data_IF_834325561887
#
_entry.id   IF_834325561887
#
_cell.length_a   1.000
_cell.length_b   1.000
_cell.length_c   1.000
_cell.angle_alpha   90.00
_cell.angle_beta   90.00
_cell.angle_gamma   90.00
#
_symmetry.space_group_name_H-M   'P 1'
#
loop_
_entity.id
_entity.type
_entity.pdbx_description
1 polymer ?
#
# COMPACT_ATOMS: atom_id res chain seq x y z
N UNK A 1 8.83 17.15 7.29
CA UNK A 1 10.45 16.97 7.03
C UNK A 1 11.18 17.05 6.06
N UNK A 2 12.34 17.51 6.39
CA UNK A 2 13.20 17.86 4.86
C UNK A 2 13.44 16.86 4.26
N UNK A 3 13.54 16.78 3.05
CA UNK A 3 13.82 16.13 1.82
C UNK A 3 15.31 15.62 2.08
N UNK A 4 15.44 14.31 2.38
CA UNK A 4 17.44 14.68 2.61
C UNK A 4 17.73 13.03 1.78
N UNK A 5 16.68 12.88 0.46
CA UNK A 5 17.54 12.59 -1.27
C UNK A 5 18.48 12.88 -1.07
N UNK A 6 19.06 12.25 -2.04
CA UNK A 6 20.56 13.33 -2.90
C UNK A 6 20.64 12.36 -4.56
N UNK A 7 21.42 13.70 -4.85
CA UNK A 7 21.30 13.29 -7.09
C UNK A 7 23.04 12.92 -6.87
N UNK A 8 23.33 11.63 -7.24
CA UNK A 8 24.61 11.95 -7.84
C UNK A 8 24.12 12.67 -9.85
N UNK A 9 26.00 13.07 -9.39
CA UNK A 9 26.33 13.59 -10.71
C UNK A 9 27.56 12.65 -10.67
N UNK A 10 28.10 12.40 -11.73
CA UNK A 10 29.65 12.35 -12.63
C UNK A 10 30.04 13.53 -13.56
N UNK A 11 31.10 13.32 -13.79
CA UNK A 11 31.47 14.62 -14.25
C UNK A 11 33.02 14.80 -14.76
N UNK A 12 33.75 15.38 -15.64
CA UNK A 12 34.73 15.07 -16.35
C UNK A 12 35.03 16.48 -17.53
N UNK A 13 36.16 17.01 -17.63
CA UNK A 13 36.42 18.29 -18.62
C UNK A 13 36.27 17.25 -19.97
N UNK A 14 35.69 18.18 -20.90
CA UNK A 14 35.76 17.28 -22.50
C UNK A 14 36.47 18.42 -22.77
N UNK A 15 37.23 19.64 -22.89
CA UNK A 15 38.09 19.65 -23.54
C UNK A 15 38.93 19.96 -24.74
N UNK A 16 38.76 19.80 -25.99
CA UNK A 16 39.79 18.83 -26.87
C UNK A 16 41.14 19.95 -27.11
N UNK A 17 41.46 20.99 -25.93
CA UNK A 17 42.80 21.75 -25.91
C UNK A 17 43.24 21.91 -24.58
N UNK A 18 42.78 20.52 -23.78
CA UNK A 18 43.28 20.25 -22.51
C UNK A 18 43.73 18.99 -23.39
N UNK A 19 44.94 18.64 -22.62
CA UNK A 19 45.47 16.97 -22.35
C UNK A 19 45.33 16.66 -21.40
N UNK A 20 45.68 15.48 -21.01
CA UNK A 20 45.10 14.38 -19.89
C UNK A 20 45.90 15.34 -18.73
N UNK A 21 47.11 15.28 -18.82
CA UNK A 21 47.78 15.49 -17.29
C UNK A 21 47.38 17.23 -16.90
N UNK A 22 46.84 17.90 -17.62
CA UNK A 22 46.18 19.20 -17.74
C UNK A 22 44.59 19.21 -16.65
N UNK A 23 43.69 17.96 -17.74
CA UNK A 23 42.51 17.86 -17.18
C UNK A 23 42.64 16.90 -15.69
N UNK A 24 43.64 16.23 -15.82
CA UNK A 24 44.02 15.09 -14.19
C UNK A 24 44.36 16.56 -13.16
N UNK A 25 45.05 17.49 -13.81
CA UNK A 25 45.52 18.34 -12.64
C UNK A 25 44.40 19.02 -11.63
N UNK A 26 43.26 19.33 -13.02
CA UNK A 26 42.31 20.27 -12.71
C UNK A 26 41.26 19.19 -11.52
N UNK A 27 40.85 18.27 -12.00
CA UNK A 27 40.17 17.13 -10.97
C UNK A 27 40.80 16.89 -9.55
N UNK A 28 42.18 16.74 -9.52
CA UNK A 28 42.93 16.56 -8.40
C UNK A 28 42.97 18.03 -7.58
N UNK A 29 42.41 18.87 -8.05
CA UNK A 29 42.44 20.39 -7.23
C UNK A 29 41.03 20.96 -7.20
N UNK A 30 39.60 19.96 -8.25
CA UNK A 30 38.65 20.62 -7.26
C UNK A 30 37.63 19.80 -6.44
N UNK A 31 38.10 18.17 -6.61
CA UNK A 31 38.33 17.33 -5.52
C UNK A 31 38.17 17.73 -3.74
N UNK A 32 38.99 18.18 -3.39
CA UNK A 32 38.96 18.91 -2.04
C UNK A 32 38.20 19.69 -2.35
N UNK A 33 37.73 20.57 -3.15
CA UNK A 33 36.83 22.13 -2.90
C UNK A 33 35.28 21.13 -2.82
N UNK A 34 35.43 20.29 -3.79
CA UNK A 34 33.71 19.38 -3.77
C UNK A 34 33.59 18.86 -2.40
N UNK A 35 34.59 17.94 -1.59
CA UNK A 35 34.21 17.38 -0.17
C UNK A 35 34.01 18.65 0.68
N UNK A 36 34.55 19.83 0.75
CA UNK A 36 34.22 21.00 1.77
C UNK A 36 32.79 21.89 1.38
N UNK A 37 32.27 21.40 0.30
CA UNK A 37 30.84 22.31 0.03
C UNK A 37 30.11 21.78 0.82
N UNK A 38 29.37 22.83 1.48
CA UNK A 38 28.03 22.48 2.45
C UNK A 38 27.59 21.64 1.16
N UNK A 39 26.99 22.05 0.26
CA UNK A 39 25.85 21.37 -0.91
C UNK A 39 26.15 19.78 -1.36
N UNK A 40 27.30 19.32 -1.11
CA UNK A 40 27.96 17.66 -1.72
C UNK A 40 27.94 16.89 -0.62
N UNK A 41 26.98 16.17 -0.33
CA UNK A 41 27.39 15.06 0.52
C UNK A 41 28.18 14.46 0.22
N UNK A 42 28.92 13.79 -0.78
CA UNK A 42 29.67 12.85 -1.10
C UNK A 42 30.76 13.21 -2.07
N UNK A 43 31.94 13.09 -2.72
CA UNK A 43 32.67 13.74 -3.48
C UNK A 43 33.68 12.47 -3.38
N UNK A 44 33.94 11.55 -4.45
CA UNK A 44 34.58 10.66 -4.73
C UNK A 44 35.19 10.69 -6.18
N UNK A 45 36.61 10.25 -6.37
CA UNK A 45 37.11 9.77 -7.78
C UNK A 45 36.86 8.34 -8.12
N UNK A 46 36.63 8.60 -9.84
CA UNK A 46 35.95 7.16 -10.58
C UNK A 46 37.56 6.70 -10.59
N UNK A 47 37.72 5.89 -10.48
CA UNK A 47 38.70 5.17 -11.29
C UNK A 47 38.63 4.65 -12.73
N UNK A 48 40.21 4.98 -13.02
CA UNK A 48 39.77 5.36 -14.73
C UNK A 48 39.27 3.67 -15.57
N UNK A 49 38.64 4.31 -16.39
CA UNK A 49 37.66 3.53 -16.92
C UNK A 49 38.59 2.65 -17.75
N UNK A 50 38.89 1.48 -18.05
CA UNK A 50 39.70 0.75 -19.26
C UNK A 50 38.56 0.76 -20.33
N UNK A 51 38.81 1.72 -21.67
CA UNK A 51 37.80 2.10 -22.81
C UNK A 51 38.11 0.46 -23.62
N UNK A 52 36.97 -0.31 -23.45
CA UNK A 52 36.69 -1.01 -24.70
C UNK A 52 36.87 -0.22 -26.22
N UNK A 53 37.74 -1.11 -27.43
CA UNK A 53 37.63 -0.48 -28.69
C UNK A 53 36.27 0.09 -29.20
N UNK A 54 36.16 1.28 -29.02
CA UNK A 54 34.50 2.02 -30.02
C UNK A 54 34.58 2.88 -28.73
N UNK A 55 34.65 2.88 -27.67
CA UNK A 55 33.81 3.44 -25.99
C UNK A 55 33.70 4.95 -26.35
N UNK A 56 32.53 6.01 -26.01
CA UNK A 56 32.20 6.90 -26.18
C UNK A 56 32.13 7.38 -25.02
N UNK A 57 32.67 8.83 -24.61
CA UNK A 57 31.60 9.28 -23.58
C UNK A 57 32.75 9.25 -22.43
N UNK A 58 32.52 9.26 -20.85
CA UNK A 58 33.34 9.05 -19.50
C UNK A 58 34.31 8.14 -19.57
N UNK A 59 34.17 7.09 -20.58
CA UNK A 59 35.00 6.09 -20.55
C UNK A 59 36.56 6.40 -21.17
N UNK A 60 36.41 7.60 -22.02
CA UNK A 60 37.95 8.08 -22.76
C UNK A 60 38.47 9.51 -22.25
N UNK A 61 37.21 9.72 -20.94
CA UNK A 61 38.17 11.16 -20.24
C UNK A 61 38.80 11.22 -18.96
N UNK A 62 39.64 11.45 -18.74
CA UNK A 62 40.68 11.66 -17.97
C UNK A 62 40.09 12.76 -16.58
N UNK A 63 40.36 12.09 -15.80
CA UNK A 63 39.74 13.25 -14.13
C UNK A 63 38.45 13.05 -13.92
N UNK A 64 37.86 11.85 -14.39
CA UNK A 64 36.47 12.04 -14.14
C UNK A 64 35.65 12.01 -11.96
N UNK A 65 35.02 12.63 -11.79
CA UNK A 65 34.75 12.94 -10.37
C UNK A 65 33.26 12.39 -10.40
N UNK A 66 32.96 11.71 -9.03
CA UNK A 66 31.31 12.22 -9.14
C UNK A 66 31.17 12.77 -7.90
N UNK A 67 29.74 13.32 -7.51
CA UNK A 67 29.28 13.75 -6.15
C UNK A 67 27.77 13.84 -6.15
N UNK A 68 27.79 13.87 -5.07
CA UNK A 68 26.19 13.21 -4.36
C UNK A 68 25.93 14.52 -3.49
N UNK A 69 24.60 14.98 -4.27
CA UNK A 69 24.42 16.46 -4.07
C UNK A 69 23.00 16.27 -3.12
N UNK A 70 23.05 17.18 -1.99
CA UNK A 70 21.32 17.22 -1.85
C UNK A 70 20.64 17.64 -3.02
N UNK A 71 19.10 17.34 -3.04
CA UNK A 71 18.18 18.01 -3.79
C UNK A 71 17.86 19.40 -4.02
N UNK A 72 17.62 19.82 -2.53
CA UNK A 72 18.22 21.73 -1.59
C UNK A 72 19.20 22.40 -2.90
N UNK A 73 20.40 21.55 -2.87
CA UNK A 73 21.36 22.47 -3.25
C UNK A 73 22.13 22.41 -4.45
N UNK A 74 21.76 21.33 -5.47
CA UNK A 74 21.45 21.06 -7.31
C UNK A 74 22.31 22.50 -7.39
N UNK A 75 21.37 24.03 -7.16
CA UNK A 75 21.90 25.06 -7.92
C UNK A 75 23.08 25.55 -7.49
N UNK A 76 23.51 25.41 -6.02
CA UNK A 76 24.70 25.85 -5.47
C UNK A 76 25.99 24.79 -6.11
N UNK A 77 25.51 23.77 -5.98
CA UNK A 77 26.90 23.13 -6.63
C UNK A 77 27.12 23.35 -8.15
N UNK A 78 26.15 23.80 -8.60
CA UNK A 78 26.22 23.62 -10.39
C UNK A 78 26.99 24.95 -10.82
N UNK A 79 26.32 26.13 -10.16
CA UNK A 79 26.95 27.40 -9.97
C UNK A 79 28.54 27.36 -9.64
N UNK A 80 28.98 26.77 -8.41
CA UNK A 80 30.59 26.26 -7.95
C UNK A 80 31.54 25.68 -9.27
N UNK A 81 30.61 24.34 -9.96
CA UNK A 81 31.32 23.91 -10.99
C UNK A 81 31.31 24.50 -12.27
N UNK A 82 30.29 25.90 -12.51
CA UNK A 82 30.36 27.39 -13.38
C UNK A 82 31.65 27.63 -13.14
N UNK A 83 31.78 28.06 -12.19
CA UNK A 83 32.30 29.38 -11.66
C UNK A 83 34.21 28.79 -11.30
N UNK A 84 33.95 27.95 -11.32
CA UNK A 84 35.61 26.86 -11.32
C UNK A 84 36.14 26.36 -12.64
N UNK A 85 35.06 25.96 -13.38
CA UNK A 85 35.33 25.80 -14.53
C UNK A 85 35.32 26.50 -15.80
N UNK A 86 34.77 27.59 -15.21
CA UNK A 86 34.39 28.76 -16.59
C UNK A 86 33.66 28.40 -17.58
N UNK A 87 33.93 28.43 -19.14
CA UNK A 87 33.56 27.81 -20.51
C UNK A 87 33.82 26.83 -21.16
N UNK A 88 33.93 26.04 -20.26
CA UNK A 88 34.89 25.08 -20.64
C UNK A 88 34.27 23.65 -20.92
N UNK A 89 34.37 23.16 -21.82
CA UNK A 89 33.71 21.92 -22.50
C UNK A 89 33.55 21.01 -21.37
N UNK A 90 32.55 20.77 -20.63
CA UNK A 90 32.24 19.25 -19.30
C UNK A 90 30.97 18.21 -20.06
N UNK A 91 31.64 17.16 -19.89
CA UNK A 91 30.84 15.91 -20.09
C UNK A 91 30.10 15.80 -18.85
N UNK A 92 29.13 15.86 -18.23
CA UNK A 92 28.30 15.60 -17.30
C UNK A 92 27.16 14.91 -17.34
N UNK A 93 27.18 13.73 -16.22
CA UNK A 93 25.46 12.75 -16.13
C UNK A 93 24.89 13.26 -14.76
N UNK A 94 24.10 12.93 -14.95
CA UNK A 94 23.13 13.07 -13.76
C UNK A 94 21.99 11.62 -13.50
N UNK A 95 22.22 11.00 -12.17
CA UNK A 95 21.75 9.61 -12.03
C UNK A 95 20.31 10.67 -11.08
N UNK A 96 19.65 9.76 -10.89
CA UNK A 96 18.51 9.86 -9.97
C UNK A 96 17.90 8.38 -10.11
N UNK A 97 18.01 7.28 -8.97
CA UNK A 97 17.59 6.16 -9.09
C UNK A 97 18.07 5.49 -10.36
N UNK A 98 17.20 4.49 -10.87
CA UNK A 98 17.63 4.37 -12.04
C UNK A 98 17.94 4.84 -13.31
N UNK A 99 17.67 6.26 -13.72
CA UNK A 99 17.70 6.99 -14.76
C UNK A 99 18.83 7.76 -14.34
N UNK A 100 19.75 7.72 -15.74
CA UNK A 100 20.79 8.51 -15.82
C UNK A 100 21.06 9.36 -17.03
N UNK A 101 21.10 10.47 -17.44
CA UNK A 101 21.09 11.30 -18.31
C UNK A 101 22.46 12.21 -18.87
N UNK A 102 23.22 11.61 -19.05
CA UNK A 102 24.29 12.27 -19.88
C UNK A 102 24.32 13.34 -20.83
N UNK A 103 25.03 14.64 -20.62
CA UNK A 103 24.94 15.81 -21.53
C UNK A 103 26.56 16.25 -21.52
N UNK A 104 26.79 17.00 -22.59
CA UNK A 104 27.47 17.42 -22.84
C UNK A 104 27.79 19.18 -23.00
N UNK A 105 28.32 19.48 -22.22
CA UNK A 105 27.93 21.49 -22.02
C UNK A 105 29.09 21.62 -22.17
N UNK A 106 28.57 22.84 -23.41
CA UNK A 106 29.85 23.87 -23.93
C UNK A 106 29.82 24.84 -23.50
N UNK A 107 28.87 25.25 -22.27
CA UNK A 107 28.88 26.85 -21.77
C UNK A 107 28.37 26.67 -20.65
N UNK A 108 29.14 28.03 -19.81
CA UNK A 108 27.89 28.01 -18.46
C UNK A 108 26.74 27.61 -18.35
N UNK A 109 26.21 28.37 -19.40
CA UNK A 109 24.64 27.81 -19.69
C UNK A 109 24.04 26.91 -19.59
N UNK A 110 24.61 26.16 -21.08
CA UNK A 110 24.47 24.47 -20.95
C UNK A 110 24.34 24.04 -19.47
N UNK A 111 25.54 24.04 -19.02
CA UNK A 111 26.06 23.39 -17.59
C UNK A 111 25.04 23.57 -16.33
N UNK A 112 24.37 25.00 -16.49
CA UNK A 112 22.99 25.17 -15.68
C UNK A 112 21.63 24.82 -15.89
N UNK A 113 21.57 24.31 -17.68
CA UNK A 113 20.41 23.44 -18.19
C UNK A 113 20.23 22.17 -17.47
N UNK A 114 21.45 21.62 -16.55
CA UNK A 114 21.43 20.31 -16.25
C UNK A 114 20.33 20.72 -15.47
N UNK A 115 20.48 21.86 -14.48
CA UNK A 115 19.51 21.56 -13.21
C UNK A 115 18.32 21.36 -13.71
N UNK A 116 17.60 21.49 -14.70
CA UNK A 116 16.41 21.86 -15.49
C UNK A 116 16.55 19.70 -15.71
N UNK A 117 17.24 19.32 -16.04
CA UNK A 117 17.57 17.94 -16.21
C UNK A 117 17.48 16.79 -14.88
N UNK A 118 18.43 17.44 -13.80
CA UNK A 118 18.02 16.96 -12.99
C UNK A 118 16.33 17.16 -12.16
N UNK A 119 16.10 18.11 -12.17
CA UNK A 119 14.97 18.39 -11.75
C UNK A 119 13.37 17.93 -12.51
N UNK A 120 13.69 17.68 -13.89
CA UNK A 120 12.74 17.22 -15.12
C UNK A 120 12.66 15.41 -14.45
N UNK A 121 14.02 14.81 -14.22
CA UNK A 121 14.61 13.45 -13.72
C UNK A 121 13.45 13.28 -12.46
N UNK A 122 13.86 13.95 -11.39
CA UNK A 122 12.86 14.08 -10.02
C UNK A 122 11.74 14.33 -9.80
N UNK A 123 10.98 14.92 -10.93
CA UNK A 123 9.76 14.78 -11.07
C UNK A 123 9.14 13.62 -11.72
N UNK A 124 10.10 12.93 -12.97
CA UNK A 124 9.63 11.81 -13.63
C UNK A 124 10.16 10.81 -12.48
N UNK A 125 10.70 10.23 -11.41
CA UNK A 125 11.20 9.48 -10.45
C UNK A 125 9.86 9.50 -9.32
N UNK A 126 9.36 11.11 -9.40
CA UNK A 126 8.09 11.53 -7.96
C UNK A 126 6.63 11.09 -8.92
N UNK A 127 6.71 11.02 -10.22
CA UNK A 127 5.36 10.38 -10.98
C UNK A 127 6.34 8.91 -11.35
N UNK A 128 6.61 8.28 -10.97
CA UNK A 128 6.33 6.92 -10.65
C UNK A 128 6.43 6.55 -9.59
N UNK A 129 6.61 7.32 -8.24
CA UNK A 129 6.33 7.31 -7.04
C UNK A 129 4.93 7.30 -6.35
N UNK A 130 3.89 7.85 -7.50
CA UNK A 130 3.08 8.52 -7.80
C UNK A 130 2.07 7.21 -8.47
N UNK A 131 0.77 6.56 -7.57
CA UNK A 131 0.21 5.51 -8.15
C UNK A 131 -0.17 5.73 -9.67
N UNK A 132 -0.12 4.80 -10.86
CA UNK A 132 -0.69 4.92 -12.38
C UNK A 132 -2.02 4.92 -11.76
N UNK A 133 -3.14 5.45 -11.27
CA UNK A 133 -4.22 4.87 -11.19
C UNK A 133 -5.06 4.85 -12.59
N UNK A 134 -6.10 3.89 -12.68
CA UNK A 134 -7.15 3.20 -13.44
C UNK A 134 -8.08 3.34 -12.79
N UNK A 135 -9.54 3.27 -13.83
CA UNK A 135 -11.04 3.20 -13.40
C UNK A 135 -11.44 1.40 -13.61
N UNK A 136 -11.93 1.34 -13.13
CA UNK A 136 -13.06 -0.02 -13.50
C UNK A 136 -14.71 0.37 -12.95
N UNK A 137 -15.14 -0.61 -13.82
CA UNK A 137 -16.51 -0.34 -12.98
C UNK A 137 -16.88 -1.26 -12.08
N UNK A 138 -17.63 -1.45 -11.63
CA UNK A 138 -18.68 -2.52 -10.62
C UNK A 138 -19.85 -2.14 -10.53
N UNK A 139 -20.67 -2.91 -9.68
CA UNK A 139 -21.89 -3.00 -9.41
C UNK A 139 -21.99 -3.07 -8.12
N UNK A 140 -23.03 -2.03 -7.04
CA UNK A 140 -23.60 -2.23 -6.18
C UNK A 140 -25.04 -2.85 -6.21
N UNK A 141 -25.23 -3.71 -5.25
CA UNK A 141 -26.59 -4.41 -5.04
C UNK A 141 -27.40 -3.14 -3.89
N UNK A 142 -28.66 -2.60 -3.61
CA UNK A 142 -29.32 -2.29 -2.32
C UNK A 142 -30.66 -3.35 -2.30
N UNK A 143 -31.05 -3.81 -1.05
CA UNK A 143 -32.43 -4.82 -1.07
C UNK A 143 -33.00 -4.01 0.43
N UNK A 144 -34.63 -4.37 0.07
CA UNK A 144 -34.90 -4.31 0.77
C UNK A 144 -35.29 -4.65 2.49
N UNK A 145 -35.67 -4.83 3.32
CA UNK A 145 -35.69 -5.70 4.65
C UNK A 145 -36.10 -7.49 4.30
N UNK A 146 -36.98 -7.32 3.19
CA UNK A 146 -37.10 -8.93 3.30
C UNK A 146 -35.86 -9.57 2.40
N UNK A 147 -34.79 -9.15 2.38
CA UNK A 147 -33.73 -9.27 1.50
C UNK A 147 -33.52 -9.28 0.04
N UNK A 148 -34.76 -8.48 -0.84
CA UNK A 148 -34.92 -8.69 -2.31
C UNK A 148 -34.27 -7.65 -2.61
N UNK A 149 -33.35 -7.52 -3.92
CA UNK A 149 -32.95 -6.35 -4.37
C UNK A 149 -34.12 -5.65 -4.86
N UNK A 150 -33.66 -4.56 -4.61
CA UNK A 150 -34.70 -2.82 -5.47
C UNK A 150 -33.69 -2.56 -6.19
N UNK A 151 -32.67 -2.33 -5.94
CA UNK A 151 -31.63 -1.19 -7.06
C UNK A 151 -30.06 -1.79 -7.17
N UNK A 152 -29.93 -2.20 -8.51
CA UNK A 152 -28.66 -2.50 -8.56
C UNK A 152 -27.70 -1.16 -9.45
N UNK A 153 -26.66 -0.64 -8.68
CA UNK A 153 -25.56 0.98 -9.44
C UNK A 153 -24.73 0.21 -10.06
N UNK A 154 -24.76 0.73 -11.14
CA UNK A 154 -22.63 0.75 -11.80
C UNK A 154 -22.27 1.84 -11.00
N UNK A 155 -21.24 1.75 -10.95
CA UNK A 155 -20.03 2.30 -9.90
C UNK A 155 -19.12 2.21 -10.37
N UNK A 156 -18.03 3.48 -10.42
CA UNK A 156 -16.36 3.45 -10.32
C UNK A 156 -15.59 3.51 -9.75
N UNK A 157 -14.56 3.01 -9.40
CA UNK A 157 -13.44 3.22 -8.48
C UNK A 157 -12.33 4.08 -9.30
N UNK A 158 -11.19 4.30 -8.74
CA UNK A 158 -9.91 4.26 -8.75
C UNK A 158 -9.05 3.30 -8.75
N UNK A 159 -7.90 2.87 -9.22
CA UNK A 159 -7.55 1.48 -8.32
C UNK A 159 -5.90 1.42 -8.70
N UNK A 160 -4.82 0.99 -8.53
CA UNK A 160 -3.56 0.66 -8.97
C UNK A 160 -3.40 -0.82 -9.22
N UNK A 161 -2.71 -1.61 -9.49
CA UNK A 161 -2.29 -2.87 -9.44
C UNK A 161 -0.60 -3.10 -9.31
N UNK A 162 -0.20 -3.98 -8.26
CA UNK A 162 0.90 -3.36 -7.30
C UNK A 162 1.12 -5.02 -8.15
N UNK A 163 2.31 -5.27 -8.99
CA UNK A 163 3.02 -6.31 -9.43
C UNK A 163 3.69 -7.05 -8.05
N UNK A 164 3.25 -8.35 -7.83
CA UNK A 164 3.85 -9.13 -7.30
C UNK A 164 5.33 -10.46 -8.05
N UNK A 165 5.14 -10.41 -9.27
CA UNK A 165 5.47 -11.15 -10.36
C UNK A 165 4.58 -11.97 -10.79
N UNK A 166 5.47 -13.01 -12.20
CA UNK A 166 4.59 -13.92 -12.88
C UNK A 166 3.00 -13.76 -13.22
N UNK A 167 2.67 -12.73 -13.40
CA UNK A 167 1.58 -11.49 -14.45
C UNK A 167 0.72 -12.00 -12.73
N UNK A 168 0.96 -11.53 -11.47
CA UNK A 168 0.20 -11.54 -10.21
C UNK A 168 -0.12 -10.23 -9.93
N UNK A 169 -0.70 -9.79 -9.66
CA UNK A 169 -0.98 -8.50 -9.16
C UNK A 169 -2.23 -8.37 -7.80
N UNK A 170 -2.37 -7.65 -7.31
CA UNK A 170 -2.44 -7.18 -5.62
C UNK A 170 -3.15 -5.74 -6.56
N UNK A 171 -4.72 -5.43 -6.70
CA UNK A 171 -5.66 -4.76 -7.25
C UNK A 171 -5.95 -3.85 -5.74
N UNK A 172 -5.36 -2.58 -5.73
CA UNK A 172 -5.64 -1.65 -4.45
C UNK A 172 -6.36 -0.09 -4.76
N UNK A 173 -7.52 -0.62 -4.65
CA UNK A 173 -8.60 0.67 -4.85
C UNK A 173 -8.44 1.71 -3.96
N UNK A 174 -8.40 3.20 -4.04
CA UNK A 174 -8.25 4.46 -3.77
C UNK A 174 -9.89 4.52 -2.73
N UNK A 175 -9.78 4.83 -1.55
CA UNK A 175 -10.69 5.13 -0.92
C UNK A 175 -10.13 6.52 -0.13
N UNK A 176 -11.44 7.62 -0.80
CA UNK A 176 -11.21 8.83 -0.39
C UNK A 176 -11.15 9.14 1.11
N UNK A 177 -10.45 9.76 1.75
CA UNK A 177 -10.48 9.67 3.16
C UNK A 177 -12.06 10.97 3.21
N UNK A 178 -12.34 10.91 4.30
CA UNK A 178 -13.71 11.58 4.99
C UNK A 178 -13.73 10.78 6.43
N UNK A 179 -15.20 11.67 6.90
CA UNK A 179 -15.44 11.60 8.02
C UNK A 179 -16.94 10.62 8.28
N UNK A 180 -17.20 9.78 9.49
CA UNK A 180 -17.88 9.20 9.49
C UNK A 180 -18.84 8.61 11.10
N UNK A 181 -19.27 7.89 11.24
CA UNK A 181 -19.87 7.73 12.44
C UNK A 181 -19.21 6.10 12.59
N UNK A 182 -18.34 5.52 13.65
CA UNK A 182 -18.06 4.20 13.78
C UNK A 182 -18.78 3.64 14.84
N UNK A 183 -19.50 2.34 14.61
CA UNK A 183 -19.60 1.10 15.86
C UNK A 183 -21.08 1.49 15.20
N UNK A 184 -21.94 1.21 16.20
CA UNK A 184 -23.79 0.85 16.15
C UNK A 184 -24.48 1.65 16.89
N UNK A 185 -25.70 1.89 16.36
CA UNK A 185 -26.76 2.74 17.04
C UNK A 185 -27.17 1.77 17.93
N UNK A 186 -27.88 2.08 19.08
CA UNK A 186 -28.65 1.65 20.50
C UNK A 186 -29.75 0.40 19.69
N UNK A 187 -29.99 0.87 18.81
CA UNK A 187 -31.57 0.25 17.63
C UNK A 187 -30.91 -1.13 17.25
N UNK A 188 -29.52 -0.95 16.86
CA UNK A 188 -29.65 -2.14 15.85
C UNK A 188 -29.50 -3.51 16.34
N UNK A 189 -30.37 -4.18 15.33
CA UNK A 189 -30.27 -5.66 15.67
C UNK A 189 -28.87 -6.27 16.20
N UNK A 190 -28.88 -7.09 16.91
CA UNK A 190 -27.47 -7.81 17.84
C UNK A 190 -26.20 -7.31 17.60
N UNK A 191 -26.57 -6.06 18.22
CA UNK A 191 -25.46 -5.24 18.04
C UNK A 191 -24.63 -5.67 19.76
N UNK A 192 -23.67 -6.01 20.34
CA UNK A 192 -22.64 -5.48 21.14
C UNK A 192 -22.56 -4.30 21.90
N UNK A 193 -22.42 -4.56 22.82
CA UNK A 193 -21.68 -3.27 23.67
C UNK A 193 -20.02 -3.04 23.46
N UNK A 194 -19.25 -3.66 23.16
CA UNK A 194 -18.37 -3.52 22.06
C UNK A 194 -18.34 -2.34 21.04
N UNK A 195 -19.32 -2.46 20.34
CA UNK A 195 -19.59 -1.45 19.73
C UNK A 195 -19.68 0.00 19.30
N UNK A 196 -19.66 0.27 21.11
CA UNK A 196 -20.17 1.47 21.42
C UNK A 196 -19.00 1.89 22.16
N UNK A 197 -19.24 3.80 22.23
CA UNK A 197 -20.31 4.32 21.99
C UNK A 197 -19.98 4.57 20.69
N UNK A 198 -21.31 5.16 19.73
CA UNK A 198 -20.61 5.46 18.74
C UNK A 198 -19.53 7.22 18.41
N UNK A 199 -18.82 7.16 17.83
CA UNK A 199 -18.33 8.15 17.81
C UNK A 199 -17.46 8.84 16.10
N UNK A 200 -17.45 10.22 16.41
CA UNK A 200 -16.88 10.31 14.55
C UNK A 200 -15.49 9.79 14.74
N UNK A 201 -14.92 9.60 13.49
CA UNK A 201 -13.66 9.11 12.93
C UNK A 201 -13.70 9.85 11.88
N UNK A 202 -12.58 10.48 11.13
CA UNK A 202 -11.99 10.96 10.36
C UNK A 202 -10.51 10.58 9.73
N UNK A 203 -10.87 9.67 8.53
CA UNK A 203 -9.91 8.47 8.04
C UNK A 203 -8.85 9.42 6.73
N UNK A 204 -7.82 9.35 6.87
CA UNK A 204 -7.41 10.03 5.73
C UNK A 204 -7.38 9.35 4.54
N UNK A 205 -7.24 9.71 3.06
CA UNK A 205 -6.93 8.76 1.79
C UNK A 205 -6.28 7.86 2.05
N UNK A 206 -6.49 6.48 1.46
CA UNK A 206 -5.56 5.35 1.71
C UNK A 206 -5.96 4.39 0.62
N UNK A 207 -5.40 3.08 0.12
CA UNK A 207 -6.13 2.71 -0.79
C UNK A 207 -6.07 1.19 0.02
N UNK A 208 -6.99 0.37 -0.23
CA UNK A 208 -7.56 -0.73 0.14
C UNK A 208 -7.20 -1.81 -0.65
N UNK A 209 -6.63 -3.09 -0.79
CA UNK A 209 -7.10 -4.73 -1.70
C UNK A 209 -8.12 -4.71 -1.77
N UNK A 210 -8.42 -4.48 -2.91
CA UNK A 210 -9.39 -5.03 -3.94
C UNK A 210 -10.93 -6.51 -3.15
N UNK A 211 -10.03 -7.10 -2.99
CA UNK A 211 -10.20 -8.31 -2.58
C UNK A 211 -9.28 -8.77 -1.42
N UNK A 212 -10.05 -9.60 -0.20
CA UNK A 212 -8.85 -10.06 0.80
C UNK A 212 -7.88 -10.71 0.00
N UNK A 213 -6.43 -11.34 0.45
CA UNK A 213 -5.32 -11.63 0.06
C UNK A 213 -6.10 -12.78 -0.88
N UNK A 214 -5.49 -13.24 -1.91
CA UNK A 214 -5.72 -14.58 -2.16
C UNK A 214 -4.65 -15.75 -2.08
N UNK A 215 -4.92 -16.82 -1.94
CA UNK A 215 -4.07 -17.96 -1.82
C UNK A 215 -2.77 -17.53 -2.87
N UNK A 216 -3.45 -17.34 -3.96
CA UNK A 216 -2.10 -17.19 -5.37
C UNK A 216 -1.05 -16.30 -4.95
N UNK A 217 -1.63 -14.58 -4.80
CA UNK A 217 -0.87 -13.34 -3.94
C UNK A 217 -0.06 -13.93 -2.76
N UNK A 218 -0.49 -15.04 -1.57
CA UNK A 218 0.15 -15.01 -0.81
C UNK A 218 1.62 -16.20 -1.10
N UNK A 219 1.81 -16.86 -1.89
CA UNK A 219 2.56 -17.95 -2.05
C UNK A 219 3.52 -17.19 -2.91
N UNK A 220 3.23 -16.10 -3.37
CA UNK A 220 4.45 -15.29 -3.72
C UNK A 220 5.18 -14.50 -3.20
N UNK A 221 4.16 -13.92 -2.27
CA UNK A 221 5.19 -12.87 -1.18
C UNK A 221 5.55 -13.77 -0.30
N UNK A 222 5.28 -15.15 0.57
CA UNK A 222 5.64 -16.39 1.04
C UNK A 222 6.97 -16.64 0.43
N UNK A 223 7.54 -16.53 -1.01
CA UNK A 223 9.09 -16.65 -1.39
C UNK A 223 9.76 -15.72 -1.14
N UNK A 224 9.11 -14.43 -0.62
CA UNK A 224 10.01 -13.08 -0.82
C UNK A 224 10.89 -13.11 0.10
N UNK A 225 12.29 -12.36 0.62
CA UNK A 225 12.68 -12.78 1.70
C UNK A 225 12.37 -12.24 2.79
N UNK A 226 12.72 -12.94 3.96
CA UNK A 226 12.27 -12.75 5.12
C UNK A 226 12.55 -11.46 6.30
N UNK A 227 11.60 -11.10 6.42
CA UNK A 227 11.84 -9.75 7.35
C UNK A 227 11.94 -10.12 8.92
N UNK A 228 10.53 -10.97 9.50
CA UNK A 228 10.80 -10.93 10.69
C UNK A 228 10.60 -12.42 10.89
N UNK A 229 9.78 -13.26 10.35
CA UNK A 229 9.07 -14.41 10.94
C UNK A 229 8.83 -15.43 9.42
N UNK A 230 9.35 -16.57 9.12
CA UNK A 230 8.91 -17.56 8.28
C UNK A 230 7.18 -17.94 7.65
N UNK A 231 7.03 -17.96 6.76
CA UNK A 231 5.39 -18.01 6.48
C UNK A 231 5.64 -19.17 5.59
N UNK A 232 4.30 -20.35 6.33
CA UNK A 232 4.35 -21.26 5.56
C UNK A 232 3.65 -20.87 4.16
N UNK A 233 3.99 -21.04 3.16
CA UNK A 233 3.40 -20.61 1.80
C UNK A 233 2.03 -21.05 1.38
N UNK A 234 1.87 -22.58 1.61
CA UNK A 234 0.27 -22.72 1.55
C UNK A 234 -0.63 -23.11 2.82
N UNK A 235 -0.73 -22.78 3.58
CA UNK A 235 -1.20 -22.64 4.89
C UNK A 235 -3.27 -23.29 4.85
N UNK A 236 -3.96 -22.36 3.71
CA UNK A 236 -5.39 -22.81 3.89
C UNK A 236 -5.95 -24.20 3.25
N UNK A 237 -6.60 -24.63 4.25
CA UNK A 237 -7.48 -25.57 4.64
C UNK A 237 -8.13 -26.18 3.17
N UNK A 238 -8.65 -24.42 2.62
CA UNK A 238 -9.41 -25.22 1.05
C UNK A 238 -8.57 -24.18 0.25
N UNK A 239 -8.51 -25.04 -1.20
CA UNK A 239 -7.25 -24.99 -2.11
C UNK A 239 -7.89 -24.35 -2.96
N UNK A 240 -7.61 -23.35 -3.85
CA UNK A 240 -7.36 -22.79 -5.47
C UNK A 240 -6.96 -21.69 -5.47
N UNK A 241 -6.77 -20.81 -6.52
CA UNK A 241 -5.57 -20.13 -6.45
C UNK A 241 -6.27 -18.49 -5.96
N UNK A 242 -7.90 -18.46 -6.62
CA UNK A 242 -8.57 -17.59 -6.10
C UNK A 242 -9.49 -17.28 -5.24
N UNK A 243 -9.07 -18.30 -4.17
CA UNK A 243 -9.80 -18.10 -3.29
C UNK A 243 -9.16 -17.11 -1.84
N UNK A 244 -9.34 -16.70 -0.83
CA UNK A 244 -8.68 -15.72 -0.04
C UNK A 244 -8.19 -17.08 0.55
N UNK A 245 -7.00 -16.18 0.66
CA UNK A 245 -6.16 -17.13 2.28
C UNK A 245 -6.89 -16.95 3.52
N UNK A 246 -6.63 -18.21 3.72
CA UNK A 246 -6.91 -18.40 5.42
C UNK A 246 -6.22 -19.67 6.14
N UNK A 247 -6.12 -19.56 7.49
CA UNK A 247 -5.16 -20.30 8.35
C UNK A 247 -4.01 -19.50 9.08
N UNK A 248 -4.19 -18.01 8.53
CA UNK A 248 -3.13 -17.31 8.72
C UNK A 248 -3.36 -16.46 10.03
N UNK A 249 -2.07 -16.37 11.04
CA UNK A 249 -2.24 -15.46 12.44
C UNK A 249 -1.93 -14.33 11.59
N UNK A 250 -1.99 -13.50 12.93
CA UNK A 250 -1.71 -11.73 12.63
C UNK A 250 -0.38 -12.26 12.55
N UNK A 251 0.65 -12.77 13.47
CA UNK A 251 1.83 -12.50 12.76
C UNK A 251 2.30 -12.76 11.14
N UNK A 252 1.59 -13.95 10.78
CA UNK A 252 1.92 -14.02 9.37
C UNK A 252 1.36 -12.85 8.58
N UNK A 253 0.52 -12.52 8.96
CA UNK A 253 -0.54 -11.19 8.06
C UNK A 253 0.51 -9.78 7.97
N UNK A 254 0.73 -9.65 9.52
CA UNK A 254 2.09 -8.42 9.75
C UNK A 254 3.40 -8.96 8.74
N UNK A 255 4.01 -10.36 8.37
CA UNK A 255 4.97 -10.37 7.73
C UNK A 255 4.69 -10.59 6.72
N UNK A 256 3.49 -10.65 6.03
CA UNK A 256 2.93 -10.72 4.79
C UNK A 256 3.57 -9.06 4.26
N UNK A 257 2.53 -8.27 5.08
CA UNK A 257 2.90 -6.88 4.84
C UNK A 257 4.40 -6.43 4.61
N UNK A 258 5.06 -6.85 5.94
CA UNK A 258 6.36 -6.56 5.96
C UNK A 258 7.41 -6.81 4.45
N UNK A 259 6.93 -8.14 4.05
CA UNK A 259 7.70 -8.80 2.82
C UNK A 259 7.53 -8.04 1.86
N UNK A 260 5.47 -7.50 1.78
CA UNK A 260 5.33 -6.78 0.14
C UNK A 260 5.55 -5.29 0.58
N UNK A 261 6.02 -4.83 1.44
CA UNK A 261 6.75 -3.23 1.90
C UNK A 261 8.07 -3.42 1.04
N UNK A 262 8.64 -4.42 1.98
CA UNK A 262 10.23 -4.40 0.99
C UNK A 262 10.33 -4.71 -0.18
N UNK A 263 9.35 -5.38 -0.55
CA UNK A 263 9.78 -5.37 -2.48
C UNK A 263 9.62 -4.36 -2.88
N UNK A 264 8.16 -3.69 -2.56
CA UNK A 264 7.85 -2.79 -3.42
C UNK A 264 8.10 -1.01 -3.10
N UNK A 265 9.23 -0.98 -2.07
CA UNK A 265 9.08 0.58 -1.44
C UNK A 265 8.15 1.49 -1.23
N UNK A 266 6.98 -0.02 -0.29
CA UNK A 266 5.68 0.83 0.07
C UNK A 266 5.55 0.65 1.46
N UNK A 267 4.66 1.34 1.84
CA UNK A 267 4.28 0.88 3.20
C UNK A 267 3.27 0.51 3.10
N UNK A 268 3.19 -1.10 3.34
CA UNK A 268 2.05 -2.31 3.32
C UNK A 268 1.54 -2.33 4.58
N UNK A 269 0.78 -2.12 5.01
CA UNK A 269 -0.03 -2.81 6.39
C UNK A 269 -1.30 -3.45 6.43
N UNK A 270 -2.12 -4.19 7.49
CA UNK A 270 -3.36 -4.09 7.63
C UNK A 270 -4.21 -3.17 7.80
N UNK A 271 -4.92 -2.72 7.47
CA UNK A 271 -6.07 -1.56 7.81
C UNK A 271 -6.59 -1.68 9.19
N UNK A 272 -6.21 -0.33 10.18
CA UNK A 272 -6.91 -0.03 10.97
C UNK A 272 -8.09 -0.54 11.03
N UNK A 273 -8.75 -0.79 12.06
CA UNK A 273 -10.40 -0.59 12.72
C UNK A 273 -11.34 0.01 12.16
N UNK A 274 -10.96 1.28 12.26
CA UNK A 274 -11.44 2.12 11.84
C UNK A 274 -11.69 2.88 10.07
N UNK A 275 -10.08 2.14 9.39
CA UNK A 275 -9.73 2.51 8.08
C UNK A 275 -11.11 1.34 7.61
N UNK A 276 -10.39 -0.16 8.32
CA UNK A 276 -11.69 -1.24 7.76
C UNK A 276 -13.05 -0.75 7.73
N UNK A 277 -14.13 -0.11 8.48
CA UNK A 277 -15.47 -0.03 9.25
C UNK A 277 -15.97 1.52 8.30
N UNK A 278 -14.69 2.12 7.63
CA UNK A 278 -15.17 3.27 6.94
C UNK A 278 -15.43 3.06 5.66
N UNK A 279 -14.58 2.10 5.13
CA UNK A 279 -14.14 1.52 3.84
C UNK A 279 -15.46 0.36 3.53
N UNK A 280 -15.74 -0.76 4.47
CA UNK A 280 -17.13 -0.96 4.51
C UNK A 280 -18.49 -1.02 4.32
N UNK A 281 -18.48 0.39 4.83
CA UNK A 281 -20.06 1.19 4.79
C UNK A 281 -20.16 1.31 3.89
N UNK A 282 -19.08 2.25 2.65
CA UNK A 282 -19.27 3.07 1.35
C UNK A 282 -19.97 3.85 1.66
N UNK A 283 -20.09 4.58 3.15
CA UNK A 283 -20.91 5.62 3.41
C UNK A 283 -22.25 5.68 3.85
N UNK A 284 -22.78 4.11 4.09
CA UNK A 284 -24.16 3.68 4.69
C UNK A 284 -23.98 3.52 5.45
N UNK A 285 -25.41 3.63 6.44
CA UNK A 285 -25.48 4.01 7.68
C UNK A 285 -26.21 2.79 8.49
N UNK A 286 -26.49 1.23 7.34
CA UNK A 286 -27.20 0.15 7.30
C UNK A 286 -26.24 -0.57 8.29
N UNK A 287 -27.06 -1.65 8.90
CA UNK A 287 -25.65 -2.37 9.63
C UNK A 287 -25.27 -3.42 8.06
N UNK A 288 -25.57 -3.64 7.09
CA UNK A 288 -24.99 -3.50 6.03
C UNK A 288 -24.73 -3.08 4.96
N UNK A 289 -23.73 -2.68 4.18
CA UNK A 289 -23.64 -2.11 2.64
C UNK A 289 -24.70 -2.42 1.86
N UNK A 290 -25.00 -3.41 1.79
CA UNK A 290 -26.82 -3.67 1.35
C UNK A 290 -28.03 -3.20 1.43
N UNK A 291 -27.88 -2.46 2.88
CA UNK A 291 -29.37 -1.87 3.58
C UNK A 291 -29.53 -2.77 5.18
N UNK A 292 -30.80 -2.96 5.44
CA UNK A 292 -31.52 -3.50 6.90
C UNK A 292 -30.87 -4.45 7.23
N UNK A 293 -30.94 -5.59 6.02
CA UNK A 293 -30.85 -7.17 5.98
C UNK A 293 -29.63 -7.34 5.18
N UNK A 294 -29.10 -8.76 4.83
CA UNK A 294 -28.58 -9.63 4.27
C UNK A 294 -28.80 -10.60 3.52
N UNK A 295 -28.38 -11.04 2.27
CA UNK A 295 -28.25 -12.38 1.58
C UNK A 295 -27.26 -12.71 1.08
N UNK A 296 -27.85 -14.49 1.16
CA UNK A 296 -26.44 -14.96 0.69
C UNK A 296 -26.20 -14.95 -0.80
N UNK A 297 -27.40 -14.44 -1.40
CA UNK A 297 -26.95 -13.85 -2.98
C UNK A 297 -25.60 -12.48 -2.88
N UNK A 298 -25.54 -12.29 -2.01
CA UNK A 298 -24.76 -10.88 -1.58
C UNK A 298 -23.42 -11.15 -0.89
N UNK A 299 -23.53 -12.03 0.03
CA UNK A 299 -22.39 -12.38 1.05
C UNK A 299 -22.43 -13.77 1.15
N UNK A 300 -21.17 -14.16 1.33
CA UNK A 300 -20.72 -15.51 1.85
C UNK A 300 -21.35 -15.92 3.22
N UNK A 301 -22.02 -16.47 3.70
CA UNK A 301 -21.98 -16.82 5.24
C UNK A 301 -22.89 -17.89 5.34
N UNK A 302 -22.73 -18.00 6.66
CA UNK A 302 -23.99 -19.02 7.12
C UNK A 302 -25.39 -18.81 7.12
N UNK A 303 -26.01 -19.13 5.56
CA UNK A 303 -27.72 -18.80 5.70
C UNK A 303 -28.41 -19.91 6.31
N UNK A 304 -27.62 -21.24 7.24
CA UNK A 304 -29.04 -22.27 7.48
C UNK A 304 -29.03 -21.83 9.04
N UNK A 305 -30.28 -22.04 9.95
CA UNK A 305 -30.06 -22.14 11.41
C UNK A 305 -28.83 -22.69 11.89
N UNK A 306 -27.94 -22.61 12.98
CA UNK A 306 -27.47 -22.63 13.80
C UNK A 306 -27.91 -23.41 15.00
N UNK A 307 -28.18 -24.93 15.40
CA UNK A 307 -28.44 -25.02 16.06
C UNK A 307 -27.21 -25.96 17.31
N UNK A 308 -27.66 -25.36 18.29
CA UNK A 308 -26.17 -25.76 19.52
C UNK A 308 -27.09 -26.16 20.37
N UNK A 309 -26.53 -27.62 20.92
CA UNK A 309 -28.09 -28.30 22.06
C UNK A 309 -29.07 -28.34 22.02
N UNK A 310 -29.78 -27.24 23.05
CA UNK A 310 -31.28 -27.03 22.23
C UNK A 310 -31.84 -25.73 22.56
N UNK A 311 -30.80 -24.76 21.72
CA UNK A 311 -30.70 -23.62 21.23
C UNK A 311 -30.56 -23.36 19.38
N UNK A 312 -31.67 -22.77 19.37
CA UNK A 312 -31.55 -22.64 17.39
C UNK A 312 -31.30 -21.01 17.44
N UNK A 313 -30.31 -20.87 16.64
CA UNK A 313 -29.77 -19.56 16.19
C UNK A 313 -29.99 -19.20 15.00
N UNK A 314 -31.19 -18.48 14.66
CA UNK A 314 -31.51 -18.12 13.00
C UNK A 314 -30.32 -17.79 12.58
N UNK A 315 -30.56 -18.12 10.83
CA UNK A 315 -29.44 -17.54 10.29
C UNK A 315 -30.20 -16.32 9.27
N UNK A 316 -31.11 -15.73 9.62
CA UNK A 316 -31.78 -14.29 8.92
C UNK A 316 -31.72 -13.72 9.98
N UNK A 317 -30.96 -12.41 9.13
CA UNK A 317 -31.18 -10.76 10.06
C UNK A 317 -32.06 -10.22 9.89
N UNK A 318 -33.21 -9.32 10.93
CA UNK A 318 -34.62 -9.42 10.44
C UNK A 318 -35.71 -9.76 10.02
N UNK A 319 -35.95 -8.93 8.65
CA UNK A 319 -36.60 -9.74 8.17
C UNK A 319 -36.46 -10.51 6.64
N UNK A 320 -35.06 -10.67 6.82
CA UNK A 320 -34.30 -10.96 5.79
C UNK A 320 -34.39 -13.15 5.48
N UNK A 321 -34.23 -13.21 4.55
CA UNK A 321 -34.75 -14.55 4.64
C UNK A 321 -33.23 -15.71 4.37
N UNK A 322 -33.88 -16.79 4.86
CA UNK A 322 -32.45 -17.77 4.92
C UNK A 322 -31.87 -18.17 3.99
N UNK A 323 -30.86 -18.86 3.63
CA UNK A 323 -30.08 -18.96 2.52
C UNK A 323 -29.34 -20.64 2.11
N UNK A 324 -28.25 -20.27 1.54
CA UNK A 324 -27.49 -21.48 1.05
C UNK A 324 -26.30 -21.17 2.32
N UNK A 325 -25.95 -22.30 3.21
CA UNK A 325 -24.71 -22.63 3.62
C UNK A 325 -23.57 -23.24 2.79
N UNK A 326 -22.49 -22.61 2.58
CA UNK A 326 -21.67 -23.15 1.22
C UNK A 326 -20.79 -23.82 2.27
N UNK A 327 -20.14 -23.51 3.38
CA UNK A 327 -19.72 -24.51 4.18
C UNK A 327 -17.82 -24.72 3.61
N UNK A 328 -17.54 -23.31 2.86
CA UNK A 328 -16.36 -23.18 2.92
C UNK A 328 -16.59 -21.97 1.70
N UNK A 329 -15.16 -21.32 1.92
CA UNK A 329 -14.73 -19.67 1.29
C UNK A 329 -15.45 -19.91 -0.52
N UNK A 330 -15.04 -18.88 -1.17
CA UNK A 330 -15.99 -18.94 -2.31
C UNK A 330 -14.32 -18.07 -2.97
N UNK A 331 -14.30 -18.03 -4.11
CA UNK A 331 -13.29 -17.19 -5.07
C UNK A 331 -13.98 -15.59 -4.54
N UNK A 332 -12.64 -14.67 -4.54
CA UNK A 332 -12.84 -13.51 -4.36
C UNK A 332 -13.43 -12.45 -5.69
N UNK A 333 -14.20 -11.73 -5.21
CA UNK A 333 -14.88 -10.85 -5.76
C UNK A 333 -16.58 -11.26 -6.80
N UNK A 334 -16.77 -12.99 -6.32
CA UNK A 334 -17.74 -13.47 -6.87
C UNK A 334 -18.79 -12.54 -6.48
N UNK A 335 -19.02 -12.64 -5.88
CA UNK A 335 -20.27 -11.81 -5.14
C UNK A 335 -19.96 -10.12 -5.16
N UNK A 336 -21.53 -9.53 -5.09
CA UNK A 336 -21.32 -7.81 -5.97
C UNK A 336 -20.62 -7.04 -4.60
N UNK A 337 -19.89 -6.41 -4.90
CA UNK A 337 -18.92 -5.02 -4.42
C UNK A 337 -20.12 -4.09 -3.70
N UNK A 338 -19.21 -3.68 -2.68
CA UNK A 338 -20.06 -2.62 -1.95
C UNK A 338 -19.40 -1.14 -2.58
N UNK A 339 -20.31 0.06 -2.00
CA UNK A 339 -20.51 1.34 -2.67
C UNK A 339 -18.59 2.13 -3.08
N UNK A 340 -17.68 1.59 -2.53
CA UNK A 340 -16.12 1.79 -2.74
C UNK A 340 -15.62 1.16 -3.97
N UNK A 341 -16.12 -0.28 -4.31
CA UNK A 341 -15.96 -1.46 -5.24
C UNK A 341 -14.77 -2.01 -4.61
N UNK A 342 -14.91 -2.19 -2.98
CA UNK A 342 -14.17 -3.56 -2.46
C UNK A 342 -15.44 -4.53 -2.37
N UNK A 343 -14.70 -6.18 -2.71
CA UNK A 343 -15.55 -7.08 -2.36
C UNK A 343 -15.62 -8.02 -1.50
N UNK A 344 -16.28 -8.95 -0.60
CA UNK A 344 -16.14 -9.59 0.12
C UNK A 344 -15.95 -8.94 1.47
N UNK A 345 -16.66 -7.78 1.67
CA UNK A 345 -16.60 -6.77 2.92
C UNK A 345 -17.60 -7.46 4.36
N UNK A 346 -18.33 -8.37 3.88
CA UNK A 346 -19.46 -8.95 4.51
C UNK A 346 -18.70 -10.48 4.39
N UNK A 347 -18.62 -11.08 5.28
CA UNK A 347 -18.58 -12.91 4.74
C UNK A 347 -17.17 -13.18 4.18
N UNK A 348 -17.71 -14.42 3.85
CA UNK A 348 -15.96 -15.37 3.26
C UNK A 348 -14.98 -15.82 4.30
N UNK A 349 -14.06 -14.53 4.50
CA UNK A 349 -13.11 -14.60 5.94
C UNK A 349 -13.41 -13.71 6.82
N UNK A 350 -12.62 -13.38 8.10
CA UNK A 350 -12.69 -12.43 8.65
C UNK A 350 -11.48 -12.20 8.52
N UNK A 351 -11.29 -10.94 8.33
CA UNK A 351 -9.97 -9.59 8.06
C UNK A 351 -9.32 -9.54 9.50
N UNK A 352 -7.96 -9.91 9.51
CA UNK A 352 -7.10 -8.84 10.41
C UNK A 352 -7.13 -7.45 10.29
N UNK A 353 -7.13 -6.83 11.35
CA UNK A 353 -6.71 -5.63 11.63
C UNK A 353 -5.34 -5.09 12.49
N UNK A 354 -4.79 -3.91 12.60
CA UNK A 354 -3.60 -3.62 13.11
C UNK A 354 -4.04 -3.50 14.91
N UNK A 355 -5.56 -2.86 15.21
CA UNK A 355 -5.64 -2.26 16.13
C UNK A 355 -6.11 -3.58 17.31
N UNK A 356 -5.28 -3.63 18.47
CA UNK A 356 -5.37 -4.23 19.69
C UNK A 356 -7.56 -4.48 20.54
N UNK A 357 -7.59 -5.20 20.76
CA UNK A 357 -9.02 -5.66 21.11
C UNK A 357 -9.09 -4.65 22.57
N UNK A 358 -10.42 -3.55 22.24
CA UNK A 358 -10.84 -2.97 23.29
C UNK A 358 -12.32 -3.42 23.88
N UNK A 359 -12.43 -3.78 25.00
CA UNK A 359 -14.24 -3.60 25.33
C UNK A 359 -14.85 -3.22 24.89
N UNK A 360 -14.82 -1.73 24.68
CA UNK A 360 -15.63 -0.69 23.61
C UNK A 360 -14.96 0.27 23.66
N UNK A 361 -15.55 1.29 22.57
CA UNK A 361 -14.88 2.53 22.06
C UNK A 361 -14.82 4.16 22.41
N UNK A 362 -14.32 3.57 24.15
CA UNK A 362 -14.09 4.86 25.16
C UNK A 362 -12.62 5.13 25.05
N UNK A 363 -12.15 6.37 24.44
CA UNK A 363 -11.00 7.17 24.20
C UNK A 363 -10.54 6.19 22.75
N UNK A 364 -11.12 5.97 21.84
CA UNK A 364 -10.81 5.46 20.57
C UNK A 364 -10.35 6.41 19.67
N UNK A 365 -9.23 6.29 19.21
CA UNK A 365 -8.74 7.29 17.97
C UNK A 365 -9.57 7.84 17.12
N UNK A 366 -9.47 8.77 16.95
CA UNK A 366 -10.52 9.55 15.97
C UNK A 366 -10.10 9.98 14.58
N UNK A 367 -8.64 9.52 14.39
CA UNK A 367 -7.95 10.17 12.70
C UNK A 367 -7.66 9.20 12.07
N UNK A 368 -8.40 7.87 12.08
CA UNK A 368 -8.61 6.88 11.62
C UNK A 368 -6.47 6.03 11.82
N UNK A 369 -6.33 6.50 12.96
CA UNK A 369 -5.25 5.64 13.02
C UNK A 369 -5.26 3.98 14.13
N UNK A 370 -4.44 3.02 13.97
CA UNK A 370 -4.79 1.67 14.94
C UNK A 370 -4.93 2.23 16.14
N UNK A 371 -5.76 1.63 16.98
CA UNK A 371 -5.36 1.44 18.83
C UNK A 371 -4.84 0.37 18.69
N UNK A 372 -3.46 0.82 19.12
CA UNK A 372 -2.46 -0.65 19.23
C UNK A 372 -2.10 -0.61 20.98
N UNK A 373 -2.59 0.52 21.50
CA UNK A 373 -2.02 0.16 23.66
C UNK A 373 -3.81 -1.31 23.87
N UNK A 374 -2.71 -2.24 24.13
CA UNK A 374 -3.93 -3.45 24.74
C UNK A 374 -3.89 -3.03 26.22
N UNK A 375 -4.90 -3.62 26.62
CA UNK A 375 -5.36 -3.42 28.03
C UNK A 375 -6.15 -4.43 28.33
N UNK A 376 -6.71 -5.44 27.45
CA UNK A 376 -7.21 -6.55 27.78
C UNK A 376 -6.42 -7.83 26.53
N UNK A 377 -5.87 -8.89 27.46
CA UNK A 377 -5.01 -9.85 26.83
C UNK A 377 -4.61 -10.19 25.65
N UNK A 378 -3.77 -9.30 25.03
CA UNK A 378 -2.97 -8.95 23.63
C UNK A 378 -4.03 -9.09 22.57
N UNK A 379 -5.17 -9.43 22.69
CA UNK A 379 -5.86 -10.13 20.87
C UNK A 379 -5.99 -9.06 20.12
N UNK A 380 -5.98 -9.54 18.94
CA UNK A 380 -6.17 -7.98 17.71
C UNK A 380 -7.50 -8.75 17.18
N UNK A 381 -7.82 -7.49 16.40
CA UNK A 381 -9.36 -7.22 16.39
C UNK A 381 -9.27 -8.23 14.59
N UNK A 382 -10.50 -8.68 14.60
CA UNK A 382 -11.22 -9.55 13.55
C UNK A 382 -12.35 -8.76 12.64
N UNK A 383 -12.64 -8.58 11.16
CA UNK A 383 -13.80 -7.67 11.02
C UNK A 383 -14.29 -8.62 9.75
N UNK A 384 -15.57 -8.41 9.44
CA UNK A 384 -16.44 -8.79 8.19
C UNK A 384 -16.76 -10.22 8.20
N UNK A 385 -16.93 -10.74 9.94
CA UNK A 385 -17.41 -12.41 9.42
C UNK A 385 -17.15 -13.31 8.27
N UNK A 386 -17.50 -14.52 8.41
CA UNK A 386 -16.76 -15.62 7.74
C UNK A 386 -18.07 -16.25 7.08
N UNK A 387 -17.79 -17.29 5.97
CA UNK A 387 -18.33 -18.16 5.32
C UNK A 387 -19.08 -19.29 6.76
N UNK A 388 -18.56 -19.31 7.82
CA UNK A 388 -19.05 -19.86 9.14
C UNK A 388 -20.28 -19.43 9.71
N UNK A 389 -19.92 -18.39 9.75
CA UNK A 389 -20.38 -17.45 10.99
C UNK A 389 -22.57 -16.81 10.42
N UNK A 390 -23.32 -16.79 11.57
CA UNK A 390 -24.60 -16.03 11.02
C UNK A 390 -24.24 -15.09 10.43
N UNK A 391 -25.52 -14.49 10.08
CA UNK A 391 -25.59 -12.41 9.33
C UNK A 391 -25.42 -11.71 10.18
N UNK A 392 -25.64 -11.69 11.33
CA UNK A 392 -25.78 -11.01 12.70
C UNK A 392 -24.18 -10.32 12.79
N UNK A 393 -22.92 -11.36 12.48
CA UNK A 393 -21.52 -11.13 12.66
C UNK A 393 -20.95 -10.73 11.24
N UNK A 394 -21.42 -10.86 10.21
CA UNK A 394 -21.18 -9.81 9.18
C UNK A 394 -21.62 -8.05 8.96
N UNK A 395 -22.40 -7.87 10.10
CA UNK A 395 -22.67 -6.69 10.12
C UNK A 395 -20.97 -5.47 9.92
N UNK A 396 -21.23 -4.51 9.79
CA UNK A 396 -20.21 -3.63 9.10
C UNK A 396 -19.95 -3.45 10.71
N UNK A 397 -20.84 -3.13 12.02
CA UNK A 397 -20.38 -2.40 12.99
C UNK A 397 -19.54 -3.81 13.87
N UNK A 398 -19.56 -5.05 13.51
CA UNK A 398 -19.20 -6.41 14.41
C UNK A 398 -18.17 -6.45 13.99
N UNK A 399 -17.65 -6.10 15.57
CA UNK A 399 -16.58 -6.47 15.70
C UNK A 399 -16.11 -8.10 16.62
N UNK A 400 -15.14 -8.90 16.28
CA UNK A 400 -14.66 -9.67 16.61
C UNK A 400 -12.91 -10.12 17.35
N UNK A 401 -12.25 -10.95 17.73
CA UNK A 401 -10.88 -10.55 18.43
C UNK A 401 -10.44 -12.51 18.40
N UNK A 402 -9.66 -12.35 18.11
CA UNK A 402 -8.53 -13.64 18.60
C UNK A 402 -7.53 -13.46 18.80
N UNK A 403 -6.63 -14.85 19.46
CA UNK A 403 -5.22 -14.12 19.81
C UNK A 403 -4.49 -14.34 18.71
N UNK A 404 -3.03 -13.40 18.32
CA UNK A 404 -2.31 -12.98 17.74
C UNK A 404 -1.81 -14.27 16.94
N UNK A 405 -1.68 -15.41 17.63
CA UNK A 405 -1.22 -16.67 17.63
C UNK A 405 -2.39 -18.10 16.85
N UNK A 406 -3.87 -17.28 16.79
CA UNK A 406 -4.91 -17.87 16.45
C UNK A 406 -4.83 -18.20 14.86
N UNK A 407 -5.12 -19.41 14.48
CA UNK A 407 -5.23 -19.18 12.37
C UNK A 407 -6.62 -20.35 12.65
N UNK A 408 -7.19 -20.00 12.09
CA UNK A 408 -8.61 -20.69 11.88
C UNK A 408 -9.23 -20.88 10.22
N UNK A 409 -9.76 -21.54 9.98
CA UNK A 409 -10.09 -21.64 8.51
C UNK A 409 -11.04 -20.73 7.91
N UNK A 410 -10.69 -19.61 8.48
CA UNK A 410 -12.16 -18.51 8.34
C UNK A 410 -11.57 -17.16 8.48
N UNK A 411 -10.50 -17.44 8.77
CA UNK A 411 -9.34 -15.75 9.06
C UNK A 411 -8.42 -15.61 8.17
N UNK A 412 -8.39 -14.26 7.23
CA UNK A 412 -7.95 -14.23 6.51
C UNK A 412 -7.27 -12.73 6.98
N UNK A 413 -6.60 -12.20 5.77
CA UNK A 413 -6.22 -10.58 5.37
C UNK A 413 -6.50 -9.76 4.36
N UNK A 414 -6.90 -8.84 4.62
CA UNK A 414 -6.47 -7.48 3.79
C UNK A 414 -5.77 -6.09 3.91
N UNK A 415 -4.92 -5.84 3.12
CA UNK A 415 -4.03 -4.58 3.18
C UNK A 415 -4.20 -3.45 2.66
N UNK A 416 -3.89 -2.57 3.33
CA UNK A 416 -3.73 -1.23 2.81
C UNK A 416 -2.24 -0.70 2.69
N UNK A 417 -2.06 0.71 1.70
CA UNK A 417 -1.00 1.08 1.90
C UNK A 417 -1.70 2.93 1.74
N UNK A 418 -0.17 3.30 2.33
CA UNK A 418 -0.86 5.11 2.35
C UNK A 418 -0.83 5.37 0.74
N UNK A 419 -1.64 6.60 0.81
CA UNK A 419 -1.77 7.61 -0.60
C UNK A 419 -0.62 8.71 0.01
N UNK A 420 0.22 8.30 -0.04
CA UNK A 420 1.54 9.39 -0.24
C UNK A 420 0.82 10.55 -1.17
N UNK A 421 0.52 11.59 -0.57
CA UNK A 421 0.48 12.75 -1.78
C UNK A 421 0.25 12.40 -3.38
N UNK A 422 -0.89 12.26 -3.65
CA UNK A 422 -1.16 12.13 -5.31
C UNK A 422 -1.07 13.85 -5.55
#
# INVERSE_FOLDING_TARGET
>A
MTDNRTIQFTFALDDPELDDDRREKIARQLLPELRNLDEVVKADRTENFNPEAGSKGFATLVGVLTAEVSIKNIKGFLSFLSDRLGDKPIEISVKVGDKEVSIKAKSRQELLESEKIAKDLLEAEKNKSGYQLKTFQFETVQINPNGTEIKSVTQSAKYFAEDLGNDVFLEMVYIPGGTFIMGSPESEEGRSSSESPQHQVTVPPFFMGKYPVTQKQWRLVATLPKVNIDLEPDPSSFKSDNLPIECVSCDDAQEFCARLSKKTNKVYRLPSESEWEYACRGGTTTPFYFGETISTDLANYRGTDWKIWDTVYPANYGQGQKGEFREKTTDVGKLPANPCGLYDMCGNVWEWCEDKWHRDYINAPNDGSSWRASNCHDMTILRGGSWFDLACTCRSAYRNRASAEDWAIFVGLRVVVLSKSL
#
